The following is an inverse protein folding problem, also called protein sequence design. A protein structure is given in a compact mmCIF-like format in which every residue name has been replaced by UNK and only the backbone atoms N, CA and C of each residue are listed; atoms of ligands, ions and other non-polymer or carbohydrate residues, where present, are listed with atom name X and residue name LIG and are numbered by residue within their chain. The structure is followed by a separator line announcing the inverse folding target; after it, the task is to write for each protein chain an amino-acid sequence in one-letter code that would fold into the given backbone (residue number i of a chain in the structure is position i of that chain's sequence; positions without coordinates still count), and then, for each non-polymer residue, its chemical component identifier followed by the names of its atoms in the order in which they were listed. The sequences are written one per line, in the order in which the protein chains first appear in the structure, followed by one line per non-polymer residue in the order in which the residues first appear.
data_IF_263224152336
#
_entry.id   IF_263224152336
#
_cell.length_a   1.000
_cell.length_b   1.000
_cell.length_c   1.000
_cell.angle_alpha   90.00
_cell.angle_beta   90.00
_cell.angle_gamma   90.00
#
_symmetry.space_group_name_H-M   'P 1'
#
loop_
_entity.id
_entity.type
_entity.pdbx_description
1 polymer ?
#
# COMPACT_ATOMS: atom_id res chain seq x y z
N UNK A 1 4.80 -15.61 47.17
CA UNK A 1 5.67 -14.53 47.24
C UNK A 1 6.68 -14.29 46.07
N UNK A 2 6.99 -13.18 44.85
CA UNK A 2 7.40 -13.01 44.14
C UNK A 2 9.22 -12.99 44.72
N UNK A 3 9.95 -14.26 44.40
CA UNK A 3 11.21 -13.78 45.01
C UNK A 3 11.70 -12.65 44.37
N UNK A 4 12.19 -11.40 44.98
CA UNK A 4 12.95 -10.42 44.80
C UNK A 4 14.50 -10.48 44.67
N UNK A 5 14.72 -11.23 43.60
CA UNK A 5 16.29 -11.33 43.66
C UNK A 5 16.79 -10.10 42.90
N UNK A 6 17.51 -9.14 43.37
CA UNK A 6 17.95 -8.25 42.98
C UNK A 6 18.97 -8.21 42.03
N UNK A 7 18.39 -8.71 40.80
CA UNK A 7 19.73 -8.60 39.41
C UNK A 7 20.69 -7.51 39.65
N UNK A 8 21.94 -7.92 39.23
CA UNK A 8 22.79 -7.10 39.23
C UNK A 8 23.08 -6.88 37.73
N UNK A 9 22.68 -5.88 37.44
CA UNK A 9 22.83 -5.43 35.50
C UNK A 9 24.50 -5.26 35.47
N UNK A 10 25.34 -4.77 36.61
CA UNK A 10 26.87 -4.05 35.88
C UNK A 10 27.42 -4.46 34.97
N UNK A 11 27.78 -6.10 35.16
CA UNK A 11 27.89 -6.69 34.33
C UNK A 11 27.55 -7.54 33.01
N UNK A 12 26.46 -7.06 32.75
CA UNK A 12 25.68 -7.77 31.67
C UNK A 12 25.93 -6.86 30.37
N UNK A 13 25.95 -7.49 29.53
CA UNK A 13 25.93 -6.77 27.82
C UNK A 13 24.21 -6.85 27.47
N UNK A 14 24.39 -5.50 26.48
CA UNK A 14 22.85 -5.22 26.34
C UNK A 14 21.91 -6.82 25.60
N UNK A 15 22.33 -7.13 25.12
CA UNK A 15 22.03 -8.67 24.63
C UNK A 15 21.41 -9.50 25.92
N UNK A 16 22.26 -9.42 27.04
CA UNK A 16 22.21 -10.68 27.77
C UNK A 16 20.45 -9.62 28.79
N UNK A 17 20.93 -7.93 29.13
CA UNK A 17 19.91 -7.67 29.68
C UNK A 17 18.57 -7.82 28.64
N UNK A 18 18.23 -7.69 27.34
CA UNK A 18 17.05 -8.23 26.96
C UNK A 18 16.73 -9.19 26.68
N UNK A 19 17.97 -10.74 26.91
CA UNK A 19 17.41 -12.16 27.31
C UNK A 19 16.61 -11.97 28.70
N UNK A 20 16.79 -11.31 29.54
CA UNK A 20 16.15 -11.32 30.61
C UNK A 20 14.59 -10.99 30.58
N UNK A 21 14.05 -9.49 29.74
CA UNK A 21 13.09 -9.37 28.98
C UNK A 21 12.22 -9.97 28.19
N UNK A 22 12.97 -11.37 27.70
CA UNK A 22 12.33 -12.00 26.69
C UNK A 22 12.12 -13.50 27.37
N UNK A 23 12.29 -13.46 28.52
CA UNK A 23 12.56 -14.86 29.93
C UNK A 23 11.59 -14.48 30.45
N UNK A 24 10.73 -12.75 30.70
CA UNK A 24 9.78 -12.64 31.81
C UNK A 24 10.89 -12.60 33.26
N UNK A 25 12.35 -12.58 33.33
CA UNK A 25 12.86 -12.38 34.69
C UNK A 25 12.88 -10.87 34.83
N UNK A 26 12.36 -9.96 34.14
CA UNK A 26 11.83 -8.67 34.76
C UNK A 26 11.59 -8.17 33.60
N UNK A 27 10.67 -7.00 34.16
CA UNK A 27 9.35 -6.78 33.00
C UNK A 27 9.67 -5.59 31.92
N UNK A 28 10.67 -4.53 32.43
CA UNK A 28 11.25 -3.80 31.87
C UNK A 28 12.64 -3.39 31.62
N UNK A 29 13.25 -2.54 30.52
CA UNK A 29 14.41 -2.35 30.79
C UNK A 29 14.70 -1.77 31.82
N UNK A 30 15.87 -1.99 32.67
CA UNK A 30 16.60 -1.54 33.49
C UNK A 30 16.78 -0.11 33.82
N UNK A 31 16.24 0.37 34.78
CA UNK A 31 16.04 2.44 34.86
C UNK A 31 17.86 3.00 34.42
N UNK A 32 17.88 4.09 33.76
CA UNK A 32 18.99 4.58 32.98
C UNK A 32 19.21 3.92 32.16
N UNK A 33 18.89 2.66 31.49
CA UNK A 33 19.18 1.95 30.51
C UNK A 33 18.83 2.50 29.15
N UNK A 34 18.02 3.31 28.79
CA UNK A 34 18.29 4.08 27.43
C UNK A 34 18.74 5.97 27.82
N UNK A 35 18.26 6.38 28.91
CA UNK A 35 18.72 7.64 29.69
C UNK A 35 19.93 7.98 29.78
N UNK A 36 20.60 6.62 29.97
CA UNK A 36 22.70 7.19 29.73
C UNK A 36 23.49 7.20 29.32
N UNK A 37 22.71 6.87 27.45
CA UNK A 37 23.11 6.93 26.39
C UNK A 37 22.91 8.30 25.55
N UNK A 38 24.18 8.13 24.97
CA UNK A 38 23.54 9.21 24.13
C UNK A 38 22.57 9.08 23.05
N UNK A 39 22.14 9.94 22.21
CA UNK A 39 20.85 9.54 21.18
C UNK A 39 21.48 8.29 20.07
N UNK A 40 22.54 8.51 19.82
CA UNK A 40 22.91 7.73 18.77
C UNK A 40 23.56 6.26 19.01
N UNK A 41 24.12 6.17 20.63
CA UNK A 41 24.44 4.49 21.26
C UNK A 41 23.15 3.94 21.04
N UNK A 42 22.38 4.81 21.58
CA UNK A 42 20.99 4.37 22.37
C UNK A 42 19.96 3.85 20.80
N UNK A 43 20.10 3.69 20.07
CA UNK A 43 20.10 3.68 18.55
C UNK A 43 20.74 2.46 18.03
N UNK A 44 22.08 2.80 18.32
CA UNK A 44 22.86 1.24 17.66
C UNK A 44 22.42 0.26 18.65
N UNK A 45 22.12 0.44 20.18
CA UNK A 45 21.50 -0.66 20.72
C UNK A 45 20.64 -0.95 20.75
N UNK A 46 19.46 -0.34 20.37
CA UNK A 46 18.46 -0.51 19.71
C UNK A 46 18.38 -1.48 18.46
N UNK A 47 19.12 -0.82 17.24
CA UNK A 47 19.18 -1.82 16.50
C UNK A 47 19.79 -3.04 16.39
N UNK A 48 20.68 -3.08 17.46
CA UNK A 48 21.41 -4.49 17.41
C UNK A 48 20.61 -5.40 18.52
N UNK A 49 20.00 -5.32 18.98
CA UNK A 49 18.32 -5.61 19.79
C UNK A 49 17.32 -6.30 18.86
N UNK A 50 16.86 -5.19 17.84
CA UNK A 50 16.18 -5.92 16.79
C UNK A 50 16.80 -7.07 16.29
N UNK A 51 17.90 -6.63 15.50
CA UNK A 51 18.69 -7.50 14.74
C UNK A 51 19.07 -8.56 15.60
N UNK A 52 19.46 -8.73 16.55
CA UNK A 52 19.53 -10.24 17.33
C UNK A 52 18.30 -10.89 17.21
N UNK A 53 16.99 -10.37 18.00
CA UNK A 53 15.62 -10.77 17.70
C UNK A 53 15.44 -11.29 16.72
N UNK A 54 15.56 -10.74 15.41
CA UNK A 54 14.95 -11.33 14.12
C UNK A 54 16.04 -12.24 13.66
N UNK A 55 17.21 -12.13 13.68
CA UNK A 55 18.10 -12.96 12.89
C UNK A 55 18.87 -14.07 13.67
N UNK A 56 18.67 -14.04 15.14
CA UNK A 56 19.28 -14.90 15.81
C UNK A 56 18.29 -16.05 16.58
N UNK A 57 16.97 -15.25 17.14
CA UNK A 57 16.41 -15.75 18.06
C UNK A 57 15.01 -16.34 17.25
N UNK A 58 14.15 -15.54 16.28
CA UNK A 58 13.30 -15.54 15.63
C UNK A 58 13.70 -16.80 14.19
N UNK A 59 14.98 -16.08 13.50
CA UNK A 59 15.30 -16.57 12.28
C UNK A 59 14.20 -16.44 11.30
N UNK A 60 13.89 -15.39 10.99
CA UNK A 60 12.78 -14.61 10.09
C UNK A 60 13.35 -14.00 8.69
N UNK A 61 12.75 -14.72 7.81
CA UNK A 61 13.41 -14.24 6.61
C UNK A 61 12.66 -12.73 5.90
N UNK A 62 12.87 -11.99 4.90
CA UNK A 62 12.02 -11.11 4.41
C UNK A 62 10.70 -10.96 4.28
N UNK A 63 10.05 -11.88 4.08
CA UNK A 63 8.74 -12.26 3.99
C UNK A 63 8.15 -12.00 5.55
N UNK A 64 8.69 -13.25 6.26
CA UNK A 64 8.49 -13.10 7.64
C UNK A 64 8.66 -11.82 8.79
N UNK A 65 9.54 -10.95 8.42
CA UNK A 65 9.46 -9.56 8.47
C UNK A 65 9.21 -8.37 7.79
N UNK A 66 8.30 -8.64 7.01
CA UNK A 66 6.72 -7.67 6.25
C UNK A 66 5.30 -8.12 6.50
N UNK A 67 5.26 -9.90 7.35
CA UNK A 67 4.13 -9.93 8.05
C UNK A 67 3.43 -9.99 8.78
N UNK A 68 4.85 -10.50 9.99
CA UNK A 68 5.37 -10.10 11.40
C UNK A 68 5.33 -8.84 12.60
N UNK A 69 6.32 -8.46 11.31
CA UNK A 69 7.10 -7.01 12.32
C UNK A 69 5.68 -5.31 11.69
N UNK A 70 5.34 -5.20 13.72
CA UNK A 70 4.67 -4.60 13.73
C UNK A 70 4.58 -3.94 14.91
N UNK A 71 3.84 -2.84 15.26
CA UNK A 71 3.93 -2.30 17.12
C UNK A 71 3.35 -3.42 18.04
N UNK A 72 2.02 -4.06 17.56
CA UNK A 72 2.55 -5.75 18.68
C UNK A 72 3.67 -6.64 18.98
N UNK A 73 4.06 -6.65 17.41
CA UNK A 73 4.74 -7.45 17.18
C UNK A 73 6.07 -6.88 18.60
N UNK A 74 6.79 -6.02 18.45
CA UNK A 74 7.48 -5.13 19.12
C UNK A 74 7.26 -4.57 20.53
N UNK A 75 5.75 -4.79 21.17
CA UNK A 75 4.90 -5.20 22.44
C UNK A 75 5.20 -6.15 23.07
N UNK A 76 4.74 -7.23 22.21
CA UNK A 76 5.46 -8.84 22.65
C UNK A 76 6.65 -9.11 23.12
N UNK A 77 7.35 -8.68 22.24
CA UNK A 77 9.30 -9.34 22.25
C UNK A 77 9.77 -7.69 22.75
N UNK A 78 8.98 -7.00 23.93
CA UNK A 78 9.52 -6.09 24.62
C UNK A 78 10.49 -4.86 24.11
N UNK A 79 10.59 -4.53 23.22
CA UNK A 79 10.66 -3.85 22.17
C UNK A 79 9.89 -2.49 22.16
N UNK A 80 9.22 -2.53 23.17
CA UNK A 80 8.12 -1.12 22.77
C UNK A 80 8.62 0.59 22.90
N UNK A 81 9.58 0.44 23.92
CA UNK A 81 10.65 1.06 24.88
C UNK A 81 11.79 1.59 23.76
N UNK A 82 12.25 0.59 23.49
CA UNK A 82 13.58 1.14 22.07
C UNK A 82 12.66 1.73 20.75
N UNK A 83 11.22 1.43 20.57
CA UNK A 83 10.35 1.44 19.31
C UNK A 83 10.61 3.13 19.45
N UNK A 84 10.30 3.87 20.70
CA UNK A 84 10.10 5.41 21.06
C UNK A 84 11.65 5.80 20.39
N UNK A 85 12.55 5.50 20.27
CA UNK A 85 13.96 6.45 19.17
C UNK A 85 13.55 6.68 17.85
N UNK A 86 12.81 5.66 17.05
CA UNK A 86 12.12 5.73 15.80
C UNK A 86 10.83 6.20 15.92
N UNK A 87 10.18 7.51 16.93
CA UNK A 87 9.22 7.75 16.51
C UNK A 87 7.79 7.32 16.84
N UNK A 88 8.05 6.07 17.84
CA UNK A 88 7.06 4.95 17.47
C UNK A 88 6.74 3.77 16.50
N UNK A 89 7.84 3.66 15.83
CA UNK A 89 7.32 3.22 14.25
C UNK A 89 8.11 1.58 14.51
N UNK A 90 7.45 0.90 13.94
CA UNK A 90 7.44 -0.32 13.97
C UNK A 90 8.44 -0.25 12.30
N UNK A 91 7.57 0.23 11.54
CA UNK A 91 8.21 0.78 10.39
C UNK A 91 9.68 1.17 9.96
N UNK A 92 9.50 2.32 10.79
CA UNK A 92 10.89 2.78 10.99
C UNK A 92 12.19 1.83 11.43
N UNK A 93 11.66 1.76 12.71
CA UNK A 93 12.81 0.88 13.24
C UNK A 93 13.39 -0.12 12.14
N UNK A 94 12.36 -1.09 12.08
CA UNK A 94 13.08 -1.98 10.99
C UNK A 94 14.12 -1.31 9.75
N UNK A 95 13.58 -0.24 9.00
CA UNK A 95 14.25 0.47 8.11
C UNK A 95 15.77 1.09 8.57
N UNK A 96 15.54 1.13 9.78
CA UNK A 96 17.06 2.06 9.95
C UNK A 96 17.85 0.39 10.78
N UNK A 97 16.83 -0.49 11.02
CA UNK A 97 18.01 -1.76 11.34
C UNK A 97 18.63 -2.44 10.38
N UNK A 98 17.44 -2.66 9.26
CA UNK A 98 17.86 -2.71 7.96
C UNK A 98 17.86 -2.19 6.27
N UNK A 99 18.61 -1.24 6.35
CA UNK A 99 18.83 -0.17 5.73
C UNK A 99 19.06 -0.73 3.59
N UNK A 100 19.63 -1.82 4.26
CA UNK A 100 19.76 -2.96 2.73
C UNK A 100 19.20 -3.77 2.11
N UNK A 101 18.22 -3.74 3.63
CA UNK A 101 17.05 -4.58 3.25
C UNK A 101 16.00 -4.67 2.24
N UNK A 102 16.03 -3.50 1.66
CA UNK A 102 14.89 -2.27 1.00
C UNK A 102 13.27 -2.62 1.20
N UNK A 103 13.04 -2.34 2.60
CA UNK A 103 12.00 -2.93 3.02
C UNK A 103 11.10 -1.51 2.92
N UNK A 104 9.59 -1.58 2.23
CA UNK A 104 9.08 -0.95 1.52
C UNK A 104 7.70 -0.16 2.86
N UNK A 105 7.40 0.89 3.33
CA UNK A 105 6.38 1.37 4.26
C UNK A 105 4.99 0.69 4.57
N UNK A 106 4.55 0.32 2.74
CA UNK A 106 3.34 -0.47 2.37
C UNK A 106 3.04 -2.06 2.58
N UNK A 107 4.51 -2.64 2.65
CA UNK A 107 4.50 -3.95 2.48
C UNK A 107 4.25 -4.49 4.10
N UNK A 108 3.98 -3.56 5.03
CA UNK A 108 4.42 -4.46 6.55
C UNK A 108 2.48 -4.62 6.53
N UNK A 109 2.45 -5.62 6.23
CA UNK A 109 0.82 -5.97 6.65
C UNK A 109 -0.10 -5.52 7.65
N UNK A 110 0.79 -5.72 8.98
CA UNK A 110 -0.03 -5.29 10.47
C UNK A 110 0.28 -4.02 11.11
N UNK A 111 1.27 -3.04 10.46
CA UNK A 111 1.49 -1.43 10.97
C UNK A 111 0.75 -0.78 9.80
N UNK A 112 0.54 0.74 10.47
CA UNK A 112 0.06 1.36 9.73
C UNK A 112 1.52 2.55 9.09
N UNK A 113 1.70 2.57 7.64
CA UNK A 113 2.33 3.76 6.85
C UNK A 113 2.86 4.58 7.96
N UNK A 114 3.80 5.08 8.18
CA UNK A 114 4.40 6.45 9.06
C UNK A 114 3.93 7.59 8.87
N UNK A 115 3.37 8.63 9.83
CA UNK A 115 2.65 9.85 9.62
C UNK A 115 2.82 10.59 8.24
N UNK A 116 2.44 11.32 8.05
CA UNK A 116 3.08 11.96 6.42
C UNK A 116 3.80 11.40 5.34
N UNK A 117 3.72 10.00 5.34
CA UNK A 117 4.43 9.42 4.67
C UNK A 117 3.92 9.49 2.97
N UNK A 118 2.73 9.28 3.04
CA UNK A 118 1.92 9.66 1.87
C UNK A 118 0.99 11.15 1.30
N UNK A 119 1.27 12.12 3.01
CA UNK A 119 1.12 13.33 2.08
C UNK A 119 2.03 14.16 0.32
N UNK A 120 2.99 13.13 1.11
CA UNK A 120 4.20 13.38 -0.14
C UNK A 120 3.91 12.75 -1.63
N UNK A 121 3.45 13.34 -2.35
CA UNK A 121 2.84 12.92 -3.91
C UNK A 121 4.10 11.92 -4.12
N UNK A 122 5.59 12.26 -4.58
CA UNK A 122 6.73 10.83 -5.00
C UNK A 122 6.59 9.89 -4.60
N UNK A 123 6.04 9.65 -3.06
CA UNK A 123 5.82 8.23 -1.94
C UNK A 123 4.78 7.51 -2.84
N UNK A 124 3.75 8.05 -2.86
CA UNK A 124 2.65 7.69 -3.35
C UNK A 124 2.77 7.06 -4.99
N UNK A 125 3.27 8.31 -6.21
CA UNK A 125 3.52 7.63 -7.16
C UNK A 125 4.48 6.22 -7.38
N UNK A 126 5.53 6.56 -6.16
CA UNK A 126 6.59 5.44 -6.30
C UNK A 126 5.85 4.24 -5.78
N UNK A 127 4.89 4.25 -4.71
CA UNK A 127 4.32 2.49 -4.17
C UNK A 127 3.40 2.24 -5.57
N UNK A 128 2.79 3.19 -6.08
CA UNK A 128 1.77 3.24 -6.84
C UNK A 128 2.58 2.39 -8.20
N UNK A 129 3.60 2.38 -8.83
CA UNK A 129 4.98 2.30 -10.09
C UNK A 129 5.23 0.97 -9.49
N UNK A 130 6.15 1.29 -8.13
CA UNK A 130 6.54 -0.39 -7.56
C UNK A 130 5.67 -1.29 -7.91
N UNK A 131 4.00 -1.36 -7.20
CA UNK A 131 3.18 -2.57 -7.14
C UNK A 131 3.18 -2.67 -8.78
N UNK A 132 2.48 -1.85 -9.20
CA UNK A 132 2.28 -2.43 -10.48
C UNK A 132 3.30 -2.73 -11.91
N UNK A 133 4.45 -1.80 -11.35
CA UNK A 133 5.62 -2.14 -12.82
C UNK A 133 6.30 -3.23 -12.46
N UNK A 134 6.41 -3.21 -10.86
CA UNK A 134 7.83 -4.54 -10.13
C UNK A 134 6.97 -5.64 -10.28
N UNK A 135 5.98 -5.52 -8.79
CA UNK A 135 5.49 -6.72 -8.03
C UNK A 135 4.64 -7.66 -9.15
N UNK A 136 2.94 -6.99 -9.53
CA UNK A 136 2.22 -7.24 -10.49
C UNK A 136 2.69 -7.32 -11.88
N UNK A 137 4.22 -6.69 -12.87
CA UNK A 137 4.50 -6.30 -13.76
C UNK A 137 3.62 -6.41 -14.86
N UNK A 138 2.45 -4.90 -13.97
CA UNK A 138 1.50 -4.76 -15.16
C UNK A 138 1.84 -3.86 -16.17
N UNK A 139 1.42 -4.01 -17.54
CA UNK A 139 1.49 -3.44 -18.81
C UNK A 139 0.55 -1.93 -18.34
N UNK A 140 0.60 -0.90 -19.06
CA UNK A 140 -0.40 0.38 -18.58
C UNK A 140 -1.69 -0.26 -19.19
N UNK A 141 -2.11 -1.05 -20.16
CA UNK A 141 -3.33 -1.77 -20.57
C UNK A 141 -3.54 -2.38 -19.30
N UNK A 142 -3.09 -3.46 -18.83
CA UNK A 142 -3.14 -4.11 -17.42
C UNK A 142 -3.44 -3.30 -16.40
N UNK A 143 -3.26 -2.07 -16.29
CA UNK A 143 -3.15 -1.25 -15.10
C UNK A 143 -4.65 -0.80 -15.16
N UNK A 144 -5.12 -0.34 -16.82
CA UNK A 144 -6.30 0.81 -17.12
C UNK A 144 -7.86 -1.01 -16.80
N UNK A 145 -7.40 -1.97 -17.17
CA UNK A 145 -8.01 -2.93 -16.84
C UNK A 145 -8.82 -3.41 -15.42
N UNK A 146 -7.79 -3.60 -14.64
CA UNK A 146 -7.67 -4.57 -13.58
C UNK A 146 -7.05 -3.48 -12.49
N UNK A 147 -7.10 -2.36 -12.33
CA UNK A 147 -7.04 -1.18 -10.91
C UNK A 147 -8.15 -1.33 -10.40
N UNK A 148 -8.47 -1.43 -9.17
CA UNK A 148 -9.38 -1.49 -8.42
C UNK A 148 -9.07 -1.26 -6.88
N UNK A 149 -9.87 -0.22 -6.26
CA UNK A 149 -9.61 -0.65 -4.75
C UNK A 149 -9.31 -1.47 -4.09
N UNK A 150 -10.00 -2.64 -4.52
CA UNK A 150 -9.31 -4.11 -3.58
C UNK A 150 -8.15 -4.32 -3.57
N UNK A 151 -7.30 -3.99 -4.86
CA UNK A 151 -6.48 -5.07 -5.05
C UNK A 151 -5.11 -3.70 -4.53
N UNK A 152 -6.01 -2.26 -4.50
CA UNK A 152 -4.83 -1.90 -3.93
C UNK A 152 -4.50 -2.04 -2.45
N UNK A 153 -6.16 -2.32 -1.95
CA UNK A 153 -6.14 -2.25 -0.38
C UNK A 153 -5.16 -4.16 0.06
N UNK A 154 -5.19 -4.87 -0.64
CA UNK A 154 -4.19 -6.04 -0.62
C UNK A 154 -3.31 -5.90 -0.61
N UNK A 155 -2.64 -5.40 -0.87
CA UNK A 155 -1.16 -4.31 -1.70
C UNK A 155 -0.67 -3.31 -0.64
N UNK A 156 -1.73 -3.29 0.29
CA UNK A 156 -1.09 -2.10 1.49
C UNK A 156 -1.22 -0.90 1.04
N UNK A 157 -2.13 -0.47 -0.27
CA UNK A 157 -1.88 0.97 -0.33
C UNK A 157 -2.94 1.35 -0.31
N UNK A 158 -4.19 0.99 0.51
CA UNK A 158 -5.11 1.03 0.63
C UNK A 158 -5.67 2.33 1.25
N UNK A 159 -5.01 3.08 2.44
CA UNK A 159 -4.95 4.59 2.25
C UNK A 159 -4.55 5.72 1.53
N UNK A 160 -4.58 4.97 -0.15
CA UNK A 160 -4.12 5.77 -0.85
C UNK A 160 -5.76 6.62 -1.51
N UNK A 161 -6.77 6.12 -1.27
CA UNK A 161 -8.04 6.57 -0.99
C UNK A 161 -8.08 8.05 -0.35
N UNK A 162 -7.87 8.35 0.60
CA UNK A 162 -7.71 9.60 1.06
C UNK A 162 -7.17 10.54 -0.25
N UNK A 163 -6.11 10.14 -0.78
CA UNK A 163 -5.40 11.00 -1.55
C UNK A 163 -5.89 10.98 -3.01
N UNK A 164 -6.74 10.41 -3.66
CA UNK A 164 -7.05 10.33 -5.12
C UNK A 164 -8.59 10.08 -4.94
N UNK A 165 -9.52 10.65 -5.79
CA UNK A 165 -10.70 10.87 -5.65
C UNK A 165 -11.34 9.62 -5.73
N UNK A 166 -10.93 9.15 -7.58
CA UNK A 166 -11.11 7.80 -8.20
C UNK A 166 -9.82 7.21 -8.95
N UNK A 167 -9.97 6.09 -9.14
CA UNK A 167 -8.91 5.24 -10.15
C UNK A 167 -8.72 5.84 -11.14
N UNK A 168 -9.42 6.64 -11.85
CA UNK A 168 -8.75 7.43 -13.03
C UNK A 168 -7.63 8.56 -12.67
N UNK A 169 -8.00 9.06 -11.49
CA UNK A 169 -6.96 10.00 -10.98
C UNK A 169 -5.41 9.68 -10.84
N UNK A 170 -5.31 8.08 -10.38
CA UNK A 170 -4.27 7.46 -9.91
C UNK A 170 -3.25 7.17 -11.51
N UNK A 171 -4.25 6.70 -12.46
CA UNK A 171 -3.19 6.21 -13.69
C UNK A 171 -3.03 8.08 -14.14
N UNK A 172 -3.30 9.12 -14.00
CA UNK A 172 -2.93 9.93 -14.17
C UNK A 172 -1.43 10.54 -13.62
N UNK A 173 -1.59 10.62 -12.41
CA UNK A 173 -0.98 10.68 -11.13
C UNK A 173 0.62 9.85 -11.67
N UNK A 174 0.50 8.70 -12.20
CA UNK A 174 1.38 7.83 -12.02
C UNK A 174 2.11 8.07 -13.71
N UNK A 175 1.43 7.70 -14.49
CA UNK A 175 1.87 7.69 -16.03
C UNK A 175 2.20 8.87 -16.87
N UNK A 176 1.49 10.01 -16.65
CA UNK A 176 1.27 11.65 -16.62
C UNK A 176 0.57 11.39 -18.28
N UNK A 177 -0.19 10.37 -18.91
CA UNK A 177 -0.53 10.12 -20.28
C UNK A 177 -1.94 10.52 -20.32
N UNK A 178 -2.25 10.86 -21.97
CA UNK A 178 -3.66 11.85 -22.33
C UNK A 178 -4.16 10.24 -22.10
N UNK A 179 -5.36 10.77 -21.63
CA UNK A 179 -6.07 8.94 -21.06
C UNK A 179 -7.51 9.75 -21.07
N UNK A 180 -8.53 9.50 -21.46
CA UNK A 180 -10.20 9.36 -20.93
C UNK A 180 -10.60 8.53 -20.15
N UNK A 181 -11.35 9.37 -18.99
CA UNK A 181 -11.83 8.50 -17.71
C UNK A 181 -12.40 7.01 -17.75
N UNK A 182 -13.02 7.34 -19.26
CA UNK A 182 -13.69 5.43 -19.72
C UNK A 182 -13.06 4.86 -20.09
N UNK A 183 -11.47 5.05 -20.12
CA UNK A 183 -10.56 3.90 -20.37
C UNK A 183 -10.38 3.53 -19.22
N UNK A 184 -10.79 3.55 -17.74
CA UNK A 184 -10.80 2.87 -16.92
C UNK A 184 -11.35 1.85 -16.08
N UNK A 185 -11.71 0.73 -16.80
CA UNK A 185 -13.27 -0.16 -16.48
C UNK A 185 -13.81 0.06 -15.06
N UNK A 186 -12.77 -0.02 -13.59
CA UNK A 186 -13.51 0.03 -12.53
C UNK A 186 -12.88 1.08 -12.05
N UNK A 187 -12.92 2.42 -12.83
CA UNK A 187 -13.30 3.60 -12.39
C UNK A 187 -14.87 4.51 -12.59
N UNK A 188 -15.31 4.90 -11.62
CA UNK A 188 -16.28 5.88 -12.21
C UNK A 188 -15.58 7.40 -12.57
N UNK A 189 -16.55 7.41 -13.87
CA UNK A 189 -15.77 8.44 -14.87
C UNK A 189 -16.58 9.83 -14.18
N UNK A 190 -15.96 10.80 -14.17
CA UNK A 190 -16.47 12.03 -13.57
C UNK A 190 -17.72 12.41 -13.77
N UNK A 191 -18.35 13.34 -12.86
CA UNK A 191 -19.48 14.03 -13.40
C UNK A 191 -19.67 14.95 -14.18
N UNK A 192 -20.97 14.97 -15.19
CA UNK A 192 -20.31 15.96 -16.58
C UNK A 192 -19.61 15.08 -17.63
N UNK A 193 -18.91 14.51 -17.71
CA UNK A 193 -18.49 13.75 -18.81
C UNK A 193 -19.40 13.29 -19.87
N UNK A 194 -20.11 13.07 -19.34
CA UNK A 194 -21.30 12.27 -20.53
C UNK A 194 -22.08 13.25 -21.06
N UNK A 195 -21.89 14.74 -20.73
CA UNK A 195 -23.15 15.75 -20.82
C UNK A 195 -22.69 16.20 -22.15
N UNK A 196 -21.52 16.35 -22.38
CA UNK A 196 -20.99 16.16 -23.56
C UNK A 196 -21.04 14.68 -24.99
N UNK A 197 -22.04 15.22 -25.92
CA UNK A 197 -22.09 13.91 -27.46
C UNK A 197 -20.64 13.64 -27.44
N UNK A 198 -19.79 14.24 -28.04
CA UNK A 198 -18.44 14.27 -28.23
C UNK A 198 -17.84 13.15 -27.27
N UNK A 199 -18.13 13.11 -26.42
CA UNK A 199 -17.79 12.07 -25.05
C UNK A 199 -18.24 10.64 -25.55
N UNK A 200 -19.43 10.72 -25.25
CA UNK A 200 -19.96 9.65 -25.68
C UNK A 200 -20.40 9.18 -26.50
N UNK A 201 -20.20 9.46 -28.13
CA UNK A 201 -19.59 8.75 -29.13
C UNK A 201 -18.23 8.44 -29.12
N UNK A 202 -17.16 9.28 -28.58
CA UNK A 202 -15.63 8.51 -28.43
C UNK A 202 -16.07 7.26 -27.32
N UNK A 203 -16.98 7.24 -26.33
CA UNK A 203 -16.18 6.30 -25.20
C UNK A 203 -17.46 4.72 -25.89
N UNK A 204 -18.08 4.62 -26.61
CA UNK A 204 -18.88 4.25 -27.83
C UNK A 204 -17.50 3.37 -28.67
N UNK A 205 -16.93 4.18 -29.74
CA UNK A 205 -15.93 4.00 -30.07
C UNK A 205 -14.65 3.31 -29.72
N UNK A 206 -14.26 4.46 -28.72
CA UNK A 206 -13.41 3.37 -27.59
C UNK A 206 -14.02 1.73 -27.62
N UNK A 207 -14.70 1.70 -27.06
CA UNK A 207 -15.31 0.52 -26.86
C UNK A 207 -15.53 -0.74 -27.62
N UNK A 208 -16.02 -0.38 -29.00
CA UNK A 208 -15.86 -1.05 -30.05
C UNK A 208 -14.61 -1.54 -30.29
N UNK A 209 -13.49 -0.74 -30.53
CA UNK A 209 -12.51 -0.94 -30.95
C UNK A 209 -11.33 -1.91 -30.02
N UNK A 210 -12.05 -2.27 -29.03
CA UNK A 210 -11.66 -2.81 -27.79
C UNK A 210 -11.93 -4.27 -27.46
N UNK A 211 -13.39 -4.53 -27.65
CA UNK A 211 -14.06 -5.58 -27.83
C UNK A 211 -13.61 -6.56 -28.51
N UNK A 212 -13.33 -6.58 -30.22
CA UNK A 212 -13.04 -6.98 -30.92
C UNK A 212 -14.13 -8.04 -31.62
N UNK A 213 -15.64 -7.84 -31.23
CA UNK A 213 -16.88 -8.69 -31.51
C UNK A 213 -17.18 -7.54 -32.77
N UNK A 214 -18.37 -8.52 -33.37
CA UNK A 214 -19.46 -7.55 -34.71
C UNK A 214 -19.80 -6.86 -33.33
N UNK A 215 -20.36 -5.74 -34.84
CA UNK A 215 -21.00 -4.42 -33.78
C UNK A 215 -22.47 -5.18 -33.01
N UNK A 216 -23.15 -6.17 -33.99
CA UNK A 216 -24.35 -6.54 -33.27
C UNK A 216 -24.45 -7.45 -32.30
N UNK A 217 -22.75 -7.57 -31.47
CA UNK A 217 -22.82 -8.56 -30.81
C UNK A 217 -22.48 -7.82 -29.27
N UNK A 218 -22.29 -6.91 -29.74
CA UNK A 218 -22.27 -5.69 -28.00
C UNK A 218 -23.25 -5.67 -28.23
N UNK A 219 -23.41 -5.81 -26.88
CA UNK A 219 -25.00 -5.81 -25.98
C UNK A 219 -24.61 -4.79 -24.63
N UNK A 220 -25.91 -4.82 -23.89
CA UNK A 220 -25.86 -4.05 -22.58
C UNK A 220 -24.62 -5.18 -21.47
N UNK A 221 -24.78 -6.27 -21.54
CA UNK A 221 -23.57 -6.63 -20.72
C UNK A 221 -22.03 -6.32 -21.01
N UNK A 222 -22.58 -5.77 -22.72
CA UNK A 222 -20.34 -5.82 -23.07
C UNK A 222 -20.67 -4.30 -21.97
N UNK A 223 -21.31 -3.47 -22.77
CA UNK A 223 -21.52 -2.34 -21.75
C UNK A 223 -20.73 -2.30 -20.70
N UNK A 224 -21.73 -2.92 -19.50
CA UNK A 224 -21.20 -2.87 -17.78
C UNK A 224 -19.98 -3.38 -17.86
N UNK A 225 -19.52 -4.66 -18.33
CA UNK A 225 -18.38 -5.27 -18.66
C UNK A 225 -16.91 -3.97 -18.47
N UNK A 226 -17.26 -2.98 -19.31
CA UNK A 226 -16.33 -2.44 -19.62
C UNK A 226 -16.75 -0.66 -18.92
N UNK A 227 -17.45 -0.69 -17.99
CA UNK A 227 -17.93 0.51 -17.28
C UNK A 227 -18.75 1.31 -17.77
N UNK A 228 -18.82 1.57 -18.68
CA UNK A 228 -19.88 2.52 -19.16
C UNK A 228 -21.71 2.28 -19.31
N UNK A 229 -21.84 1.42 -18.36
CA UNK A 229 -23.54 1.44 -18.02
C UNK A 229 -24.10 2.48 -18.13
N UNK A 230 -23.56 3.45 -16.56
CA UNK A 230 -24.14 4.58 -16.62
C UNK A 230 -24.38 5.34 -17.75
N UNK A 231 -23.96 5.62 -19.02
CA UNK A 231 -23.53 5.99 -20.31
C UNK A 231 -24.57 5.34 -20.56
N UNK A 232 -24.78 4.15 -21.14
CA UNK A 232 -25.70 3.14 -22.09
C UNK A 232 -27.23 3.69 -21.01
N UNK A 233 -27.33 3.54 -19.81
CA UNK A 233 -28.79 3.53 -19.86
C UNK A 233 -29.65 5.00 -19.23
N UNK A 234 -27.99 5.93 -18.98
CA UNK A 234 -28.94 7.73 -18.98
C UNK A 234 -28.68 8.06 -20.34
N UNK A 235 -28.29 7.96 -21.49
CA UNK A 235 -28.28 8.56 -22.77
C UNK A 235 -28.40 7.79 -23.71
N UNK A 236 -28.58 6.63 -23.53
CA UNK A 236 -29.30 5.92 -24.86
C UNK A 236 -30.41 4.69 -24.47
N UNK A 237 -30.86 4.56 -23.12
CA UNK A 237 -32.31 4.20 -22.67
C UNK A 237 -32.00 2.55 -22.89
N UNK A 238 -30.35 1.93 -22.19
CA UNK A 238 -30.10 0.74 -21.78
C UNK A 238 -29.58 0.36 -23.89
N UNK A 239 -30.02 0.72 -24.61
CA UNK A 239 -30.19 0.17 -26.39
C UNK A 239 -28.62 0.57 -26.57
N UNK A 240 -27.73 -0.44 -26.41
CA UNK A 240 -26.65 -0.30 -27.10
C UNK A 240 -26.04 -0.30 -28.75
N UNK A 241 -27.39 -0.62 -29.38
CA UNK A 241 -27.58 -0.79 -30.82
C UNK A 241 -27.20 0.83 -31.17
N UNK A 242 -28.52 1.67 -30.65
CA UNK A 242 -28.73 2.80 -30.82
C UNK A 242 -27.16 3.67 -30.20
N UNK A 243 -26.35 3.55 -29.61
CA UNK A 243 -25.20 3.67 -29.38
C UNK A 243 -24.27 3.68 -30.18
N UNK A 244 -24.36 2.52 -30.50
CA UNK A 244 -22.95 1.99 -31.62
C UNK A 244 -23.75 3.11 -33.08
N UNK A 245 -24.82 2.59 -33.56
CA UNK A 245 -25.60 3.43 -34.59
C UNK A 245 -24.90 4.77 -33.98
N UNK A 246 -25.05 5.50 -33.35
CA UNK A 246 -24.76 7.25 -33.10
C UNK A 246 -23.22 7.29 -33.43
N UNK A 247 -22.73 6.29 -32.57
CA UNK A 247 -20.72 6.56 -32.73
C UNK A 247 -20.61 6.13 -34.80
N UNK A 248 -21.30 5.13 -34.98
CA UNK A 248 -20.28 5.04 -36.47
C UNK A 248 -21.19 5.90 -37.23
N UNK A 249 -22.23 7.01 -37.62
CA UNK A 249 -22.82 7.65 -37.88
C UNK A 249 -22.02 9.08 -38.36
N UNK A 250 -21.05 9.24 -37.21
CA UNK A 250 -20.68 10.42 -37.20
C UNK A 250 -18.87 10.44 -37.67
N UNK A 251 -18.63 9.76 -39.15
CA UNK A 251 -17.81 9.93 -39.76
C UNK A 251 -17.56 10.79 -40.31
#
# INVERSE_FOLDING_TARGET
MPNNFIINFTNLDDIEIYELLLQNRIPNFPSGFWANRSSEEAKDVAIKLLKYLIDKRLKFNKKDVKTEVSKKFLTKYKLHTASKLFGRSAIRYISCAYPEGGYLPWQFKHDKVPQSYWTHEINRISALKYVFEIELRWSIDDTKERLCWGMLEENGLGSLHSYYPNLFEIIKAVYQINIYPWEIINSEVPNGTWESKRNRINAVKWLIRRVKLRNEQIDRKTFAKYGLSMLLGKYYCDNATRAIREALDCE
#
